data_IF_201060320710
#
_entry.id   IF_201060320710
#
_cell.length_a   1.000
_cell.length_b   1.000
_cell.length_c   1.000
_cell.angle_alpha   90.00
_cell.angle_beta   90.00
_cell.angle_gamma   90.00
#
_symmetry.space_group_name_H-M   'P 1'
#
loop_
_entity.id
_entity.type
_entity.pdbx_description
1 polymer ?
#
# COMPACT_ATOMS: atom_id res chain seq x y z
N UNK A 1 10.20 28.64 -23.27
CA UNK A 1 10.15 27.45 -22.64
C UNK A 1 10.77 27.69 -21.28
N UNK A 2 10.02 27.21 -20.63
CA UNK A 2 9.69 27.49 -18.69
C UNK A 2 10.51 26.10 -18.87
N UNK A 3 11.44 25.42 -18.80
CA UNK A 3 12.78 24.59 -18.20
C UNK A 3 12.11 24.08 -16.96
N UNK A 4 11.25 22.71 -17.23
CA UNK A 4 10.67 22.08 -15.84
C UNK A 4 11.90 22.41 -14.68
N UNK A 5 11.49 23.38 -13.62
CA UNK A 5 12.43 23.14 -12.42
C UNK A 5 12.98 21.26 -12.02
N UNK A 6 13.45 20.48 -12.27
CA UNK A 6 13.80 19.50 -12.67
C UNK A 6 14.27 19.29 -11.01
N UNK A 7 13.27 19.41 -10.00
CA UNK A 7 13.97 17.89 -8.90
C UNK A 7 14.99 17.34 -9.36
N UNK A 8 16.26 17.39 -9.16
CA UNK A 8 16.96 15.97 -9.85
C UNK A 8 16.33 14.84 -9.23
N UNK A 9 15.72 14.10 -9.69
CA UNK A 9 15.12 12.53 -9.35
C UNK A 9 16.72 12.16 -8.52
N UNK A 10 17.24 11.62 -7.57
CA UNK A 10 18.09 10.61 -6.98
C UNK A 10 18.06 9.68 -7.46
N UNK A 11 19.07 8.85 -7.93
CA UNK A 11 19.64 7.88 -8.59
C UNK A 11 20.47 7.04 -7.23
N UNK A 12 19.98 6.02 -7.19
CA UNK A 12 20.21 4.58 -5.61
C UNK A 12 20.54 3.37 -6.40
N UNK A 13 21.26 2.86 -5.74
CA UNK A 13 21.57 1.26 -6.14
C UNK A 13 21.37 0.56 -4.99
N UNK A 14 20.60 -1.03 -5.29
CA UNK A 14 20.71 -1.88 -3.96
C UNK A 14 21.57 -2.77 -4.65
N UNK A 15 22.79 -3.67 -3.93
CA UNK A 15 23.57 -4.43 -4.12
C UNK A 15 23.12 -5.93 -2.90
N UNK A 16 22.19 -6.83 -4.16
CA UNK A 16 21.52 -7.62 -2.81
C UNK A 16 20.73 -8.78 -3.91
N UNK A 17 20.55 -9.98 -3.84
CA UNK A 17 20.02 -11.01 -4.03
C UNK A 17 18.84 -10.83 -5.00
N UNK A 18 18.69 -11.95 -5.88
CA UNK A 18 17.05 -11.39 -6.65
C UNK A 18 16.29 -12.82 -5.96
N UNK A 19 14.91 -11.93 -5.01
CA UNK A 19 14.01 -13.50 -4.89
C UNK A 19 13.08 -13.44 -5.93
N UNK A 20 13.03 -14.94 -6.35
CA UNK A 20 12.23 -15.19 -7.56
C UNK A 20 10.60 -14.83 -6.99
N UNK A 21 10.47 -15.30 -5.89
CA UNK A 21 8.80 -14.62 -5.34
C UNK A 21 8.91 -12.98 -5.47
N UNK A 22 9.43 -12.48 -5.58
CA UNK A 22 9.77 -10.75 -5.93
C UNK A 22 8.57 -10.22 -4.28
N UNK A 23 9.19 -10.96 -3.31
CA UNK A 23 8.87 -10.29 -1.83
C UNK A 23 9.91 -9.55 -1.16
N UNK A 24 11.35 -10.00 -1.45
CA UNK A 24 12.52 -9.38 -0.69
C UNK A 24 13.49 -9.20 -1.71
N UNK A 25 14.57 -8.90 -1.65
CA UNK A 25 15.65 -8.31 -2.31
C UNK A 25 15.38 -7.35 -3.29
N UNK A 26 16.34 -7.63 -4.01
CA UNK A 26 16.46 -6.48 -5.37
C UNK A 26 15.17 -6.19 -5.61
N UNK A 27 13.97 -7.06 -5.42
CA UNK A 27 12.92 -6.56 -6.63
C UNK A 27 12.05 -5.78 -4.98
N UNK A 28 11.82 -6.02 -3.65
CA UNK A 28 11.43 -5.12 -2.86
C UNK A 28 12.25 -4.02 -2.56
N UNK A 29 12.98 -3.85 -2.96
CA UNK A 29 14.28 -2.63 -3.21
C UNK A 29 13.84 -1.49 -3.90
N UNK A 30 13.69 -2.23 -5.17
CA UNK A 30 13.25 -1.34 -6.67
C UNK A 30 11.58 -0.97 -6.47
N UNK A 31 10.56 -1.85 -6.10
CA UNK A 31 9.55 -1.87 -5.80
C UNK A 31 9.46 -0.66 -4.56
N UNK A 32 10.39 -0.27 -3.58
CA UNK A 32 10.30 0.80 -2.45
C UNK A 32 10.90 2.00 -3.12
N UNK A 33 12.09 2.04 -3.90
CA UNK A 33 12.70 3.21 -4.66
C UNK A 33 11.45 3.99 -5.64
N UNK A 34 11.06 3.27 -6.17
CA UNK A 34 9.77 3.75 -7.11
C UNK A 34 8.89 4.21 -6.18
N UNK A 35 8.34 3.63 -4.91
CA UNK A 35 7.32 4.30 -4.08
C UNK A 35 7.58 5.43 -4.04
N UNK A 36 9.10 5.78 -3.09
CA UNK A 36 9.70 6.97 -2.93
C UNK A 36 10.01 7.93 -4.22
N UNK A 37 9.19 7.99 -5.38
CA UNK A 37 9.62 8.67 -6.73
C UNK A 37 11.37 8.31 -6.91
N UNK A 38 12.57 7.67 -6.47
CA UNK A 38 13.51 7.60 -6.48
C UNK A 38 14.33 6.79 -7.84
N UNK A 39 14.98 7.08 -8.33
CA UNK A 39 15.22 5.65 -9.90
C UNK A 39 16.70 4.82 -8.90
N UNK A 40 15.94 3.94 -8.76
CA UNK A 40 16.53 2.62 -8.48
C UNK A 40 17.25 2.07 -9.38
N UNK A 41 18.85 1.50 -9.30
CA UNK A 41 19.62 0.52 -9.84
C UNK A 41 19.89 -0.78 -9.12
N UNK A 42 20.45 -1.59 -10.02
CA UNK A 42 20.51 -2.85 -9.14
C UNK A 42 22.03 -3.17 -9.42
N UNK A 43 22.56 -4.11 -8.46
CA UNK A 43 23.49 -5.20 -8.66
C UNK A 43 23.17 -6.51 -7.89
N UNK A 44 23.28 -7.17 -9.24
CA UNK A 44 22.68 -8.47 -8.26
C UNK A 44 23.92 -9.51 -7.48
N UNK A 45 23.49 -9.87 -6.92
CA UNK A 45 24.76 -10.81 -5.72
C UNK A 45 24.18 -11.94 -6.19
N UNK A 46 23.32 -12.70 -5.85
CA UNK A 46 22.31 -13.79 -6.14
C UNK A 46 21.67 -14.26 -6.53
N UNK A 47 21.29 -15.11 -7.15
CA UNK A 47 19.55 -15.58 -7.82
C UNK A 47 19.28 -16.36 -6.72
N UNK A 48 18.20 -16.78 -5.93
CA UNK A 48 17.24 -17.44 -5.48
C UNK A 48 15.99 -17.85 -5.70
N UNK A 49 16.29 -19.50 -6.36
CA UNK A 49 14.72 -19.98 -6.69
C UNK A 49 13.84 -19.94 -5.22
N UNK A 50 13.49 -19.39 -5.05
CA UNK A 50 12.61 -19.05 -3.74
C UNK A 50 11.11 -18.77 -3.91
N UNK A 51 10.24 -18.80 -2.91
CA UNK A 51 8.79 -18.45 -3.07
C UNK A 51 8.50 -18.23 -1.44
N UNK A 52 6.85 -18.13 -1.15
CA UNK A 52 6.82 -17.49 -0.17
C UNK A 52 6.85 -19.32 1.18
N UNK A 53 7.20 -20.10 0.86
CA UNK A 53 7.33 -21.11 1.39
C UNK A 53 8.65 -21.15 2.10
N UNK A 54 9.86 -20.67 1.41
CA UNK A 54 10.97 -21.16 1.68
C UNK A 54 12.28 -20.64 0.29
N UNK A 55 13.32 -20.53 1.02
CA UNK A 55 14.47 -20.68 -0.24
C UNK A 55 14.66 -22.32 -0.60
N UNK A 56 14.78 -22.55 -2.05
CA UNK A 56 14.89 -23.61 -2.44
C UNK A 56 15.95 -24.32 -2.93
N UNK A 57 16.93 -22.80 -3.19
CA UNK A 57 18.44 -23.16 -3.92
C UNK A 57 19.02 -21.42 -4.39
N UNK A 58 20.16 -21.81 -4.37
CA UNK A 58 20.75 -20.11 -4.40
C UNK A 58 21.73 -20.36 -5.20
N UNK A 59 21.99 -19.39 -6.15
CA UNK A 59 23.15 -19.30 -7.14
C UNK A 59 23.74 -18.12 -7.91
N UNK A 60 24.99 -18.44 -6.36
CA UNK A 60 25.65 -16.77 -6.18
C UNK A 60 26.52 -16.71 -7.78
N UNK A 61 26.46 -15.04 -8.01
CA UNK A 61 26.85 -15.06 -8.50
C UNK A 61 28.48 -14.67 -8.74
N UNK A 62 29.53 -14.83 -9.60
CA UNK A 62 31.41 -14.44 -9.33
C UNK A 62 31.31 -13.23 -9.38
N UNK A 63 32.17 -12.93 -8.17
CA UNK A 63 32.45 -11.21 -7.98
C UNK A 63 32.59 -10.55 -8.92
N UNK A 64 33.59 -10.83 -9.81
CA UNK A 64 33.45 -10.17 -11.53
C UNK A 64 32.41 -9.20 -11.62
N UNK A 65 31.24 -10.36 -12.06
CA UNK A 65 30.48 -10.03 -12.34
C UNK A 65 29.52 -9.22 -11.30
N UNK A 66 29.55 -9.36 -10.19
CA UNK A 66 28.82 -8.22 -9.56
C UNK A 66 29.48 -6.77 -9.37
N UNK A 67 30.92 -6.52 -9.55
CA UNK A 67 31.67 -5.74 -9.75
C UNK A 67 31.56 -4.78 -11.03
N UNK A 68 31.62 -5.66 -12.35
CA UNK A 68 30.93 -5.37 -13.40
C UNK A 68 29.63 -4.84 -13.62
N UNK A 69 28.58 -5.04 -13.14
CA UNK A 69 27.44 -4.47 -12.71
C UNK A 69 27.50 -2.95 -12.09
N UNK A 70 28.17 -3.04 -10.77
CA UNK A 70 28.49 -1.84 -9.98
C UNK A 70 29.06 -0.87 -10.97
N UNK A 71 30.19 -0.83 -11.69
CA UNK A 71 30.78 -0.30 -12.41
C UNK A 71 30.00 0.19 -13.75
N UNK A 72 29.37 -0.31 -14.05
CA UNK A 72 28.96 0.03 -15.42
C UNK A 72 27.60 0.93 -15.50
N UNK A 73 26.95 0.86 -13.50
CA UNK A 73 26.23 1.83 -13.11
C UNK A 73 27.08 3.11 -12.91
N UNK A 74 28.06 2.61 -11.56
CA UNK A 74 28.34 4.20 -11.34
C UNK A 74 29.48 4.85 -12.74
N UNK A 75 29.48 4.15 -13.30
CA UNK A 75 30.28 4.83 -14.70
C UNK A 75 29.66 6.12 -15.21
N UNK A 76 28.33 5.70 -15.59
CA UNK A 76 26.80 6.54 -15.88
C UNK A 76 26.41 7.09 -15.41
N UNK A 77 25.63 6.83 -13.89
CA UNK A 77 25.07 7.88 -13.07
C UNK A 77 26.10 8.08 -12.22
N UNK A 78 24.89 9.25 -11.93
CA UNK A 78 25.68 9.77 -10.30
C UNK A 78 24.96 9.79 -9.40
N UNK A 79 25.92 8.31 -8.88
CA UNK A 79 24.62 7.53 -7.53
C UNK A 79 25.66 7.73 -6.24
N UNK A 80 24.93 8.24 -5.25
CA UNK A 80 25.79 8.64 -3.87
C UNK A 80 25.37 7.52 -2.83
N UNK A 81 23.83 7.21 -2.93
CA UNK A 81 23.99 5.80 -1.96
C UNK A 81 23.36 4.69 -2.45
N UNK A 82 23.85 3.94 -1.49
CA UNK A 82 23.53 2.65 -1.99
C UNK A 82 23.30 1.72 -0.79
N UNK A 83 22.03 0.70 -0.95
CA UNK A 83 21.98 -0.23 -0.13
C UNK A 83 22.56 -0.97 -0.50
N UNK A 84 22.88 -2.55 1.03
CA UNK A 84 23.24 -3.76 0.35
C UNK A 84 21.80 -4.61 1.06
N UNK A 85 21.70 -5.60 0.61
CA UNK A 85 20.61 -7.05 1.27
C UNK A 85 21.89 -7.79 1.22
N UNK A 86 21.34 -8.80 1.30
CA UNK A 86 22.00 -10.22 0.62
C UNK A 86 22.92 -10.29 -0.32
N UNK A 87 24.36 -10.54 0.53
CA UNK A 87 25.86 -10.88 -0.23
C UNK A 87 26.40 -11.52 -0.20
N UNK A 88 25.86 -13.19 0.13
CA UNK A 88 25.73 -14.23 0.55
C UNK A 88 27.35 -15.09 0.08
N UNK A 89 28.65 -14.48 0.05
CA UNK A 89 29.63 -15.12 -0.11
C UNK A 89 30.92 -14.21 0.34
N UNK A 90 32.07 -14.43 1.06
CA UNK A 90 33.43 -13.66 1.55
C UNK A 90 33.60 -12.87 0.62
N UNK A 91 33.86 -13.78 -0.60
CA UNK A 91 34.66 -12.81 -1.79
C UNK A 91 33.77 -11.83 -2.77
N UNK A 92 31.86 -11.98 -2.34
CA UNK A 92 31.25 -11.07 -2.99
C UNK A 92 31.63 -9.59 -2.27
N UNK A 93 31.54 -9.95 -0.67
CA UNK A 93 31.36 -8.67 0.53
C UNK A 93 33.13 -7.33 0.36
N UNK A 94 33.71 -8.55 -0.36
CA UNK A 94 34.88 -8.19 -0.79
C UNK A 94 35.20 -6.96 -1.46
N UNK A 95 33.97 -7.26 -2.92
CA UNK A 95 34.38 -6.86 -3.57
C UNK A 95 33.54 -5.88 -3.86
N UNK A 96 32.39 -5.88 -2.96
CA UNK A 96 31.55 -4.99 -2.81
C UNK A 96 32.01 -3.74 -1.64
N UNK A 97 32.79 -4.44 -0.69
CA UNK A 97 33.72 -3.18 -0.33
C UNK A 97 35.31 -2.48 -0.78
N UNK A 98 34.98 -3.11 -1.94
CA UNK A 98 36.25 -2.72 -2.57
C UNK A 98 35.60 -1.32 -4.07
N UNK A 99 34.30 -1.88 -4.39
CA UNK A 99 33.72 -1.02 -5.50
C UNK A 99 33.03 0.15 -4.58
N UNK A 100 32.99 0.18 -3.22
CA UNK A 100 32.35 1.02 -2.57
C UNK A 100 33.27 2.44 -2.22
N UNK A 101 34.38 1.36 -1.60
CA UNK A 101 35.50 2.82 -1.82
C UNK A 101 35.97 3.32 -3.01
N UNK A 102 35.96 2.61 -4.32
CA UNK A 102 36.59 3.12 -5.67
C UNK A 102 35.58 4.25 -5.68
N UNK A 103 34.19 4.23 -6.01
CA UNK A 103 33.36 4.95 -6.28
C UNK A 103 32.64 5.57 -4.83
N UNK A 104 33.21 6.52 -3.88
CA UNK A 104 32.81 6.47 -2.67
C UNK A 104 31.77 6.71 -2.48
N UNK A 105 30.61 5.72 -2.53
CA UNK A 105 29.80 5.47 -2.31
C UNK A 105 28.92 5.33 -0.43
N UNK A 106 27.84 6.10 -0.22
CA UNK A 106 27.44 6.46 1.15
C UNK A 106 26.54 4.66 1.18
N UNK A 107 26.84 3.82 2.36
CA UNK A 107 26.05 3.21 2.34
C UNK A 107 25.00 2.91 3.51
N UNK A 108 23.96 2.23 2.92
CA UNK A 108 22.94 1.56 3.78
C UNK A 108 22.97 0.28 3.64
N UNK A 109 23.35 -0.41 5.26
CA UNK A 109 23.55 -2.21 5.51
C UNK A 109 22.15 -2.87 6.05
N UNK A 110 21.80 -3.28 5.26
CA UNK A 110 20.82 -4.29 5.79
C UNK A 110 21.99 -5.76 6.05
N UNK A 111 22.27 -6.20 6.88
CA UNK A 111 23.34 -7.24 7.73
C UNK A 111 22.22 -8.64 7.21
N UNK A 112 21.58 -8.69 6.29
CA UNK A 112 21.06 -10.18 6.27
C UNK A 112 21.34 -11.36 6.68
N UNK A 113 20.90 -12.27 7.56
CA UNK A 113 21.50 -13.17 7.44
C UNK A 113 20.87 -14.34 7.69
N UNK A 114 19.57 -14.50 6.98
CA UNK A 114 18.79 -15.41 7.08
C UNK A 114 17.68 -15.19 6.55
N UNK A 115 17.00 -15.89 6.18
CA UNK A 115 15.72 -15.77 4.96
C UNK A 115 14.37 -15.52 6.03
N UNK A 116 13.37 -14.54 5.72
CA UNK A 116 12.20 -14.54 6.84
C UNK A 116 11.33 -15.91 6.10
N UNK A 117 11.20 -16.20 4.92
CA UNK A 117 10.87 -17.73 4.68
C UNK A 117 11.54 -19.07 4.87
N UNK A 118 12.96 -18.72 5.63
CA UNK A 118 13.61 -20.11 6.46
C UNK A 118 14.81 -20.22 5.45
N UNK A 119 15.76 -20.38 5.88
CA UNK A 119 17.03 -20.93 5.04
C UNK A 119 18.47 -19.73 5.11
N UNK A 120 19.38 -20.25 5.98
CA UNK A 120 20.85 -19.37 5.84
C UNK A 120 21.12 -18.62 4.46
N UNK A 121 21.03 -17.38 4.61
CA UNK A 121 21.18 -16.53 3.36
C UNK A 121 22.90 -16.10 3.52
N UNK A 122 23.36 -15.83 4.47
CA UNK A 122 24.97 -15.87 4.82
C UNK A 122 26.03 -16.73 5.45
N UNK A 123 26.26 -16.95 4.47
CA UNK A 123 27.82 -18.13 4.96
C UNK A 123 28.62 -17.46 6.30
N UNK A 124 28.75 -18.51 7.37
CA UNK A 124 29.42 -17.98 8.38
C UNK A 124 30.37 -17.05 8.40
N UNK A 125 31.51 -17.94 7.39
CA UNK A 125 32.28 -17.08 7.10
C UNK A 125 32.50 -15.66 6.85
N UNK A 126 31.48 -15.76 5.89
CA UNK A 126 31.15 -14.46 5.09
C UNK A 126 30.86 -13.23 6.68
N UNK A 127 30.59 -13.60 7.59
CA UNK A 127 29.75 -12.61 8.43
C UNK A 127 30.88 -11.59 9.23
N UNK A 128 32.74 -12.55 9.35
CA UNK A 128 33.49 -11.96 9.52
C UNK A 128 34.06 -11.12 9.08
N UNK A 129 34.24 -11.42 7.57
CA UNK A 129 34.61 -10.51 6.36
C UNK A 129 33.58 -8.99 6.29
N UNK A 130 32.44 -9.47 6.36
CA UNK A 130 31.54 -8.27 6.37
C UNK A 130 31.70 -7.31 7.60
N UNK A 131 32.18 -7.76 8.57
CA UNK A 131 32.51 -6.95 9.83
C UNK A 131 33.38 -6.34 9.79
N UNK A 132 34.92 -6.91 9.72
CA UNK A 132 36.18 -6.68 8.93
C UNK A 132 35.90 -5.36 7.98
N UNK A 133 35.52 -5.63 6.62
CA UNK A 133 36.02 -4.75 5.50
C UNK A 133 34.38 -3.86 5.34
N UNK A 134 33.80 -3.83 5.33
CA UNK A 134 31.96 -3.74 4.80
C UNK A 134 32.06 -2.52 5.93
N UNK A 135 31.55 -3.28 7.48
CA UNK A 135 30.74 -2.27 8.17
C UNK A 135 31.48 -1.19 8.94
N UNK A 136 33.06 -0.72 8.63
CA UNK A 136 33.66 0.11 8.64
C UNK A 136 33.18 1.38 7.89
N UNK A 137 32.62 0.45 6.66
CA UNK A 137 32.63 1.86 5.10
C UNK A 137 30.58 2.52 5.44
N UNK A 138 30.20 2.44 6.17
CA UNK A 138 28.41 2.21 6.89
C UNK A 138 28.53 3.32 7.15
N UNK A 139 27.38 4.30 6.85
CA UNK A 139 26.70 4.96 7.18
C UNK A 139 25.67 4.67 8.00
N UNK A 140 24.74 4.19 7.68
CA UNK A 140 23.46 3.30 8.93
C UNK A 140 23.64 1.43 8.78
N UNK A 141 23.36 1.20 9.87
CA UNK A 141 23.13 -0.65 9.67
C UNK A 141 21.82 -0.81 10.28
N UNK A 142 21.09 -1.24 9.47
CA UNK A 142 19.77 -1.46 10.10
C UNK A 142 19.37 -3.16 10.57
N UNK A 143 20.04 -3.39 11.44
CA UNK A 143 19.89 -5.41 11.63
C UNK A 143 18.73 -5.17 12.98
N UNK A 144 18.02 -6.26 12.76
CA UNK A 144 17.29 -7.10 13.76
C UNK A 144 18.14 -7.95 15.29
N UNK A 145 17.20 -7.48 16.28
CA UNK A 145 17.65 -8.45 17.59
C UNK A 145 18.72 -9.23 17.55
N UNK A 146 18.23 -10.38 16.55
CA UNK A 146 19.22 -11.65 16.15
C UNK A 146 20.59 -11.31 15.35
N UNK A 147 20.70 -10.80 14.52
CA UNK A 147 21.98 -9.98 13.02
C UNK A 147 22.69 -9.19 14.08
N UNK A 148 21.82 -8.19 15.19
CA UNK A 148 22.77 -7.35 16.17
C UNK A 148 23.11 -7.96 17.65
N UNK A 149 23.17 -9.28 17.78
CA UNK A 149 23.56 -10.33 18.75
C UNK A 149 24.64 -10.75 17.61
N UNK A 150 24.63 -11.26 17.15
CA UNK A 150 25.57 -12.10 16.01
C UNK A 150 26.73 -11.30 15.83
N UNK A 151 26.45 -9.80 15.56
CA UNK A 151 27.35 -8.52 14.57
C UNK A 151 28.42 -8.17 15.98
N UNK A 152 27.42 -8.26 17.39
CA UNK A 152 28.10 -7.66 18.38
C UNK A 152 28.48 -8.42 19.63
N UNK A 153 28.47 -10.35 19.10
CA UNK A 153 28.78 -10.76 19.85
C UNK A 153 28.28 -11.51 21.26
N UNK A 154 27.02 -10.40 21.52
CA UNK A 154 26.18 -10.57 22.53
C UNK A 154 24.66 -11.04 22.22
N UNK A 155 24.11 -11.54 23.66
CA UNK A 155 22.51 -11.86 23.22
C UNK A 155 22.02 -10.88 23.14
N UNK A 156 20.96 -10.75 22.42
CA UNK A 156 20.07 -9.34 22.77
C UNK A 156 18.65 -9.54 22.17
N UNK A 157 18.22 -9.50 23.86
CA UNK A 157 16.56 -9.78 24.23
C UNK A 157 16.08 -8.44 24.97
N UNK A 158 16.38 -7.79 25.33
CA UNK A 158 15.85 -6.57 26.07
C UNK A 158 16.52 -5.20 25.58
N UNK A 159 15.86 -3.80 25.60
CA UNK A 159 15.97 -2.14 25.04
C UNK A 159 17.68 -2.28 25.54
N UNK A 160 18.31 -2.55 26.92
CA UNK A 160 19.31 -2.02 27.41
C UNK A 160 20.40 -3.08 26.60
N UNK A 161 20.37 -4.09 26.18
CA UNK A 161 20.88 -5.08 25.54
C UNK A 161 21.07 -4.45 23.86
N UNK A 162 19.57 -4.00 23.63
CA UNK A 162 20.33 -3.49 22.10
C UNK A 162 21.06 -2.09 22.37
N UNK A 163 20.67 -1.26 23.23
CA UNK A 163 21.69 0.15 23.52
C UNK A 163 23.13 -0.87 23.04
N UNK A 164 23.49 -2.02 23.90
CA UNK A 164 25.05 -2.13 24.06
C UNK A 164 25.36 -3.23 22.76
N UNK A 165 24.49 -3.30 22.13
CA UNK A 165 24.94 -3.92 20.98
C UNK A 165 25.09 -2.89 20.05
N UNK A 166 24.27 -1.83 19.91
CA UNK A 166 24.35 -0.72 18.73
C UNK A 166 25.73 -0.26 19.25
N UNK A 167 26.26 0.18 20.54
CA UNK A 167 27.67 0.48 21.15
C UNK A 167 28.72 -0.39 20.24
N UNK A 168 28.84 -1.39 20.17
CA UNK A 168 29.64 -2.42 19.92
C UNK A 168 29.36 -2.47 18.87
N UNK A 169 28.94 -2.51 17.56
CA UNK A 169 28.24 -2.31 16.35
C UNK A 169 28.83 -0.76 15.68
N UNK A 170 28.92 0.36 16.63
CA UNK A 170 29.33 1.44 16.08
C UNK A 170 31.10 1.27 16.56
N UNK A 171 31.24 0.91 17.81
CA UNK A 171 32.81 0.66 17.45
C UNK A 171 33.42 0.42 16.37
N UNK A 172 32.83 -0.39 15.73
CA UNK A 172 33.34 -1.23 14.40
C UNK A 172 33.21 -0.06 13.38
N UNK A 173 33.50 1.03 13.77
CA UNK A 173 33.20 2.44 12.39
C UNK A 173 31.73 2.34 11.59
N UNK A 174 31.27 2.10 12.08
CA UNK A 174 29.53 2.57 12.04
C UNK A 174 29.19 3.93 12.60
N UNK A 175 28.81 4.55 11.38
CA UNK A 175 28.08 5.67 12.01
C UNK A 175 26.78 6.04 12.47
N UNK A 176 26.03 5.42 12.32
CA UNK A 176 24.66 4.77 13.08
C UNK A 176 24.79 3.76 12.77
N UNK A 177 23.81 3.08 13.84
CA UNK A 177 22.97 1.87 14.09
C UNK A 177 21.79 1.77 14.33
N UNK A 178 20.79 1.13 13.67
CA UNK A 178 19.98 1.10 13.98
C UNK A 178 18.66 -0.64 14.45
N UNK A 179 18.95 -0.51 15.51
CA UNK A 179 18.53 -1.97 16.09
C UNK A 179 16.72 -2.12 15.39
N UNK A 180 16.16 -2.72 14.83
CA UNK A 180 14.88 -2.66 14.44
C UNK A 180 14.36 -4.05 15.93
N UNK A 181 13.20 -2.71 16.08
CA UNK A 181 12.44 -3.26 17.10
C UNK A 181 11.13 -4.18 17.02
N UNK A 182 11.43 -4.91 15.55
CA UNK A 182 10.12 -5.97 15.26
C UNK A 182 9.79 -7.37 16.05
N UNK A 183 11.01 -7.58 17.19
CA UNK A 183 10.91 -8.72 18.14
C UNK A 183 11.38 -8.42 19.20
N UNK A 184 10.30 -7.14 19.44
CA UNK A 184 11.04 -6.18 21.03
C UNK A 184 9.20 -5.55 20.88
N UNK A 185 9.10 -4.27 20.99
CA UNK A 185 7.76 -3.69 21.66
C UNK A 185 7.73 -2.70 20.21
N UNK A 186 8.12 -2.91 18.92
CA UNK A 186 8.05 -2.45 17.61
C UNK A 186 8.64 -1.16 17.48
N UNK A 187 9.18 -1.01 18.60
CA UNK A 187 10.39 0.32 18.38
C UNK A 187 11.47 0.25 18.17
N UNK A 188 12.26 1.01 17.40
CA UNK A 188 13.45 1.03 16.36
C UNK A 188 14.28 1.68 17.50
N UNK A 189 15.81 1.35 17.81
CA UNK A 189 16.64 2.14 18.40
C UNK A 189 17.84 2.27 17.50
N UNK A 190 17.89 3.95 17.04
CA UNK A 190 18.68 4.64 16.34
C UNK A 190 19.87 5.34 17.47
N UNK A 191 20.97 4.60 17.08
CA UNK A 191 22.26 5.20 17.73
C UNK A 191 23.45 5.86 16.97
N UNK A 192 23.71 7.00 17.36
CA UNK A 192 24.74 7.79 16.75
C UNK A 192 26.14 7.70 17.56
N UNK A 193 26.74 7.16 16.67
CA UNK A 193 28.34 6.92 17.14
C UNK A 193 29.18 8.41 17.39
N UNK A 194 29.17 9.45 16.34
CA UNK A 194 29.81 11.15 16.53
C UNK A 194 29.39 11.65 18.07
N UNK A 195 27.86 11.62 18.41
CA UNK A 195 27.06 12.30 19.10
C UNK A 195 27.12 11.18 20.63
N UNK A 196 26.95 10.18 20.57
CA UNK A 196 26.90 9.18 21.14
C UNK A 196 25.40 9.66 21.61
N UNK A 197 24.39 9.94 21.01
CA UNK A 197 22.87 9.94 21.20
C UNK A 197 22.09 8.51 21.02
N UNK A 198 21.10 8.37 21.73
CA UNK A 198 20.10 7.15 21.27
C UNK A 198 18.92 8.39 21.42
N UNK A 199 18.06 7.78 20.07
CA UNK A 199 16.60 8.10 19.61
C UNK A 199 15.84 6.91 19.31
N UNK A 200 14.72 7.11 20.07
CA UNK A 200 13.72 6.24 19.65
C UNK A 200 13.15 6.24 18.87
N UNK A 201 12.60 5.17 17.82
CA UNK A 201 11.47 5.49 16.65
C UNK A 201 10.16 4.42 17.05
N UNK A 202 9.45 4.87 17.51
CA UNK A 202 8.24 4.60 17.77
C UNK A 202 7.35 3.91 16.43
N UNK A 203 6.91 2.62 16.74
CA UNK A 203 6.61 1.89 15.84
C UNK A 203 5.16 1.04 16.49
N UNK A 204 4.49 0.22 15.57
CA UNK A 204 3.17 -0.76 16.40
C UNK A 204 3.56 -1.94 15.55
N UNK A 205 3.35 -2.80 16.19
CA UNK A 205 2.54 -4.25 15.59
C UNK A 205 1.20 -3.81 14.85
N UNK A 206 1.56 -4.59 13.07
CA UNK A 206 0.45 -4.34 12.34
C UNK A 206 0.23 -5.75 11.89
N UNK A 207 -1.45 -5.98 11.55
CA UNK A 207 -1.35 -7.04 11.03
C UNK A 207 -1.14 -7.13 9.51
N UNK A 208 -0.50 -8.04 8.82
CA UNK A 208 -0.20 -8.38 7.39
C UNK A 208 0.92 -9.34 7.59
N UNK A 209 1.66 -9.91 6.42
CA UNK A 209 2.60 -10.35 5.82
C UNK A 209 3.82 -9.75 6.04
N UNK A 210 4.75 -10.13 6.62
CA UNK A 210 6.08 -9.43 6.62
C UNK A 210 7.17 -9.87 6.07
N UNK A 211 7.11 -10.82 4.88
CA UNK A 211 7.95 -10.91 4.42
C UNK A 211 8.95 -9.99 3.16
N UNK A 212 9.88 -9.39 3.73
CA UNK A 212 10.70 -8.35 2.85
C UNK A 212 10.64 -7.32 3.66
N UNK A 213 9.79 -7.05 4.51
CA UNK A 213 9.93 -6.18 5.77
C UNK A 213 11.21 -5.28 6.01
N UNK A 214 12.24 -6.05 6.33
CA UNK A 214 13.36 -5.36 6.40
C UNK A 214 14.44 -4.92 5.17
N UNK A 215 14.09 -5.33 4.05
CA UNK A 215 14.53 -4.55 2.84
C UNK A 215 13.85 -3.42 2.18
N UNK A 216 12.44 -3.90 2.46
CA UNK A 216 12.06 -2.50 2.52
C UNK A 216 12.33 -1.58 3.29
N UNK A 217 12.76 -1.22 4.74
CA UNK A 217 12.71 -1.01 5.63
C UNK A 217 14.65 0.15 5.28
N UNK A 218 15.43 -0.53 4.75
CA UNK A 218 16.86 -0.30 4.64
C UNK A 218 16.60 0.40 3.04
N UNK A 219 15.91 0.04 1.94
CA UNK A 219 15.71 0.80 0.90
C UNK A 219 14.92 1.79 1.13
N UNK A 220 13.63 1.68 2.05
CA UNK A 220 12.98 3.60 2.26
C UNK A 220 14.08 4.14 3.15
N UNK A 221 14.81 3.67 4.44
CA UNK A 221 16.48 4.73 4.58
C UNK A 221 16.92 5.25 3.20
N UNK A 222 17.45 3.94 2.56
CA UNK A 222 18.37 4.72 1.53
C UNK A 222 18.07 6.20 0.82
N UNK A 223 16.92 5.32 0.35
CA UNK A 223 15.58 6.69 -0.74
C UNK A 223 15.65 8.14 0.32
N UNK A 224 15.38 8.12 1.67
CA UNK A 224 15.15 9.41 2.20
C UNK A 224 16.58 9.98 2.33
N UNK A 225 17.25 9.63 2.42
CA UNK A 225 18.84 9.58 3.13
C UNK A 225 18.92 10.12 1.34
N UNK A 226 18.66 9.73 0.85
CA UNK A 226 19.20 10.12 -0.49
C UNK A 226 18.64 11.59 -1.58
N UNK A 227 17.29 11.67 -0.70
CA UNK A 227 16.91 13.30 -0.68
C UNK A 227 17.74 13.95 0.60
N UNK A 228 18.22 13.57 1.46
CA UNK A 228 19.20 14.34 1.82
C UNK A 228 18.30 14.80 3.75
N UNK A 229 17.72 14.22 3.89
CA UNK A 229 16.65 13.59 5.19
C UNK A 229 18.17 13.34 6.60
N UNK A 230 17.57 14.08 7.17
CA UNK A 230 18.50 13.55 9.07
C UNK A 230 18.23 11.71 8.58
N UNK A 231 18.94 11.30 9.71
CA UNK A 231 18.92 9.77 10.78
C UNK A 231 17.79 9.52 10.76
N UNK A 232 17.53 10.58 11.68
CA UNK A 232 16.02 10.20 12.82
C UNK A 232 14.64 10.70 11.61
N UNK A 233 14.97 11.69 10.81
CA UNK A 233 13.59 11.90 10.09
C UNK A 233 13.76 10.40 8.59
N UNK A 234 14.95 9.93 8.34
CA UNK A 234 14.50 9.01 7.46
C UNK A 234 14.39 7.77 8.54
N UNK A 235 15.11 7.42 9.53
CA UNK A 235 14.18 6.60 10.46
C UNK A 235 12.82 6.13 10.75
N UNK A 236 12.24 7.28 11.18
CA UNK A 236 10.88 7.61 11.14
C UNK A 236 10.34 7.58 10.05
N UNK A 237 10.84 7.88 8.68
CA UNK A 237 9.88 7.61 7.39
C UNK A 237 10.14 6.33 7.17
N UNK A 238 11.15 5.82 7.44
CA UNK A 238 11.05 3.99 6.72
C UNK A 238 10.48 3.27 7.87
N UNK A 239 10.12 3.86 9.19
CA UNK A 239 9.36 2.89 9.46
C UNK A 239 7.84 3.21 9.45
N UNK A 240 7.52 4.49 9.71
CA UNK A 240 6.45 4.53 8.63
C UNK A 240 5.42 4.05 7.65
N UNK A 241 6.57 3.85 6.46
CA UNK A 241 6.23 3.16 4.96
C UNK A 241 6.14 1.48 5.59
N UNK A 242 7.22 0.91 6.02
CA UNK A 242 7.26 -0.43 6.26
C UNK A 242 5.76 -0.95 7.23
N UNK A 243 5.32 -0.55 8.10
CA UNK A 243 4.38 -0.61 8.65
C UNK A 243 3.21 -0.38 7.57
N UNK A 244 2.90 0.76 6.80
CA UNK A 244 2.32 0.50 5.86
C UNK A 244 2.28 -0.09 4.65
N UNK A 245 3.60 -0.84 4.39
CA UNK A 245 3.78 -1.89 3.23
C UNK A 245 3.12 -3.07 4.06
N UNK A 246 3.80 -3.28 5.27
CA UNK A 246 3.03 -4.84 6.10
C UNK A 246 1.25 -4.74 5.76
N UNK A 247 0.83 -3.80 6.10
CA UNK A 247 -0.75 -3.33 6.20
C UNK A 247 -1.36 -3.95 5.02
N UNK A 248 -0.91 -3.89 4.25
CA UNK A 248 -0.84 -3.88 2.38
C UNK A 248 -0.48 -4.74 2.10
N UNK A 249 0.24 -5.92 2.25
CA UNK A 249 0.87 -7.64 1.84
C UNK A 249 -0.65 -8.32 0.91
N UNK A 250 0.37 -8.81 0.50
CA UNK A 250 -0.60 -9.18 -0.83
C UNK A 250 -0.72 -11.11 -0.28
N UNK A 251 -2.04 -11.68 -0.47
CA UNK A 251 -1.74 -12.99 0.05
C UNK A 251 -1.08 -14.09 -1.67
N UNK A 252 0.20 -13.89 -1.90
CA UNK A 252 0.92 -14.44 -3.07
C UNK A 252 1.56 -15.74 -3.15
N UNK A 253 1.05 -16.37 -2.47
CA UNK A 253 1.10 -17.86 -2.05
C UNK A 253 0.47 -18.50 -0.71
N UNK A 254 1.46 -20.05 -0.34
CA UNK A 254 0.98 -20.40 1.11
C UNK A 254 2.04 -20.54 2.14
N UNK A 255 2.46 -19.11 2.03
CA UNK A 255 3.74 -19.08 3.56
C UNK A 255 3.75 -18.00 3.43
N UNK A 256 4.79 -17.25 3.57
CA UNK A 256 4.96 -15.98 4.32
C UNK A 256 4.48 -15.03 3.03
N UNK A 257 3.49 -13.99 3.65
CA UNK A 257 3.34 -12.81 2.52
C UNK A 257 4.02 -11.89 2.22
N UNK A 258 4.02 -11.58 1.28
CA UNK A 258 5.03 -10.04 0.72
C UNK A 258 4.76 -8.75 1.62
N UNK A 259 5.17 -7.71 2.36
CA UNK A 259 4.59 -6.59 2.00
C UNK A 259 4.43 -6.40 0.56
N UNK A 260 3.41 -5.16 0.99
CA UNK A 260 3.74 -4.29 -0.56
C UNK A 260 4.14 -3.00 -0.49
N UNK A 261 5.06 -2.69 -1.00
CA UNK A 261 5.62 -1.49 -0.72
C UNK A 261 4.93 -0.28 -1.91
N UNK A 262 4.45 -0.45 -2.91
CA UNK A 262 3.62 0.18 -3.35
C UNK A 262 2.42 0.64 -3.19
N UNK A 263 2.04 -0.54 -2.14
CA UNK A 263 0.16 -0.68 -1.65
C UNK A 263 -0.60 0.92 -1.70
N UNK A 264 0.32 1.68 -0.97
CA UNK A 264 -0.26 2.95 -0.56
C UNK A 264 -0.63 3.86 -2.03
N UNK A 265 0.80 3.57 -2.81
CA UNK A 265 0.74 4.54 -4.17
C UNK A 265 -0.67 4.19 -4.91
N UNK A 266 -0.89 2.32 -5.05
CA UNK A 266 -1.62 1.99 -5.96
C UNK A 266 -3.58 2.23 -5.18
N UNK A 267 -3.26 2.52 -3.94
CA UNK A 267 -4.34 2.96 -3.09
C UNK A 267 -4.72 4.13 -3.59
N UNK A 268 -3.79 5.38 -3.60
CA UNK A 268 -3.93 6.91 -3.99
C UNK A 268 -4.41 6.91 -5.54
N UNK A 269 -4.14 6.30 -5.95
CA UNK A 269 -4.44 6.04 -7.46
C UNK A 269 -5.69 6.30 -7.61
N UNK A 270 -6.33 4.37 -6.94
CA UNK A 270 -7.44 4.37 -7.06
C UNK A 270 -8.58 5.33 -6.31
N UNK A 271 -8.20 6.16 -4.91
CA UNK A 271 -8.86 7.30 -4.75
C UNK A 271 -9.28 8.14 -5.54
N UNK A 272 -8.16 8.83 -6.35
CA UNK A 272 -8.40 10.07 -7.33
C UNK A 272 -9.13 9.31 -8.16
N UNK A 273 -9.02 8.41 -8.69
CA UNK A 273 -9.99 7.72 -9.62
C UNK A 273 -11.74 7.56 -9.71
N UNK A 274 -11.64 7.32 -8.17
CA UNK A 274 -12.68 7.24 -7.84
C UNK A 274 -13.90 8.12 -7.54
N UNK A 275 -12.90 9.41 -6.81
CA UNK A 275 -13.03 10.79 -6.99
C UNK A 275 -13.65 11.80 -8.28
N UNK A 276 -12.72 11.47 -9.42
CA UNK A 276 -13.30 11.90 -10.73
C UNK A 276 -14.41 10.92 -10.97
N UNK A 277 -14.50 9.95 -11.16
CA UNK A 277 -15.83 8.94 -11.85
C UNK A 277 -17.05 9.62 -10.94
N UNK A 278 -16.86 9.89 -9.22
CA UNK A 278 -17.89 10.36 -9.15
C UNK A 278 -18.72 11.76 -9.52
N UNK A 279 -17.21 12.80 -9.60
CA UNK A 279 -17.77 14.15 -10.05
C UNK A 279 -18.34 14.16 -11.66
N UNK A 280 -17.86 13.19 -12.34
CA UNK A 280 -18.68 12.83 -13.80
C UNK A 280 -20.00 12.17 -13.42
N UNK A 281 -19.97 11.56 -12.93
CA UNK A 281 -21.30 11.14 -12.49
C UNK A 281 -22.30 12.34 -12.20
N UNK A 282 -21.84 13.03 -11.20
CA UNK A 282 -22.52 14.15 -10.57
C UNK A 282 -23.22 15.38 -11.64
N UNK A 283 -22.15 15.46 -12.68
CA UNK A 283 -22.28 16.47 -13.64
C UNK A 283 -22.99 15.64 -14.87
N UNK A 284 -23.27 14.69 -15.22
CA UNK A 284 -23.87 13.78 -15.69
C UNK A 284 -25.62 13.82 -15.14
N UNK A 285 -25.93 14.18 -14.05
CA UNK A 285 -26.69 13.96 -13.69
C UNK A 285 -27.01 15.64 -13.50
N UNK A 286 -26.51 16.13 -13.48
CA UNK A 286 -26.55 17.73 -13.42
C UNK A 286 -26.85 18.57 -14.68
N UNK A 287 -26.23 17.84 -15.59
CA UNK A 287 -26.89 18.68 -16.86
C UNK A 287 -27.85 18.32 -17.96
N UNK A 288 -28.64 17.06 -17.23
CA UNK A 288 -29.70 16.40 -17.26
C UNK A 288 -31.31 16.98 -16.88
N UNK A 289 -31.81 18.14 -17.08
CA UNK A 289 -32.93 18.27 -16.29
C UNK A 289 -33.99 17.40 -16.00
N UNK A 290 -34.48 16.16 -16.66
CA UNK A 290 -35.23 15.37 -16.61
C UNK A 290 -34.74 14.58 -15.19
N UNK A 291 -33.48 14.29 -15.01
CA UNK A 291 -32.93 13.45 -13.73
C UNK A 291 -33.51 14.15 -12.52
N UNK A 292 -34.22 15.42 -12.65
CA UNK A 292 -35.24 16.09 -11.31
C UNK A 292 -36.26 15.32 -11.19
N UNK A 293 -36.54 14.57 -11.77
CA UNK A 293 -37.77 13.76 -11.86
C UNK A 293 -37.88 12.60 -11.03
N UNK A 294 -36.39 12.10 -11.12
CA UNK A 294 -36.28 10.63 -9.94
C UNK A 294 -35.83 11.35 -8.72
N UNK A 295 -35.70 12.31 -8.05
CA UNK A 295 -35.36 13.00 -7.12
C UNK A 295 -36.25 12.33 -6.22
N UNK A 296 -35.95 11.55 -5.03
CA UNK A 296 -36.69 11.71 -3.81
C UNK A 296 -36.80 13.06 -2.53
N UNK A 297 -37.92 13.08 -2.01
CA UNK A 297 -37.94 13.97 -1.21
C UNK A 297 -36.95 14.26 -0.14
N UNK A 298 -36.17 13.07 0.41
CA UNK A 298 -34.69 13.36 1.05
C UNK A 298 -33.64 13.49 -0.12
N UNK A 299 -33.63 13.76 -1.59
CA UNK A 299 -32.60 13.91 -2.11
C UNK A 299 -32.14 12.69 -2.52
N UNK A 300 -31.15 12.56 -3.50
CA UNK A 300 -30.30 11.45 -3.89
C UNK A 300 -29.01 11.41 -3.50
N UNK A 301 -28.00 10.51 -3.43
CA UNK A 301 -26.84 10.61 -3.49
C UNK A 301 -26.12 9.07 -3.93
N UNK A 302 -25.08 9.45 -4.86
CA UNK A 302 -24.20 8.22 -5.24
C UNK A 302 -22.70 8.34 -5.20
N UNK A 303 -22.36 6.77 -5.11
CA UNK A 303 -21.46 6.89 -4.55
C UNK A 303 -20.42 5.50 -5.23
N UNK A 304 -18.79 5.60 -5.09
CA UNK A 304 -18.16 4.45 -5.45
C UNK A 304 -17.40 4.38 -4.60
N UNK A 305 -17.00 3.11 -4.44
CA UNK A 305 -15.71 2.70 -3.50
C UNK A 305 -14.16 2.35 -4.84
N UNK A 306 -13.27 2.52 -4.19
CA UNK A 306 -12.31 1.87 -4.47
C UNK A 306 -11.56 0.32 -4.80
N UNK A 307 -10.61 -0.37 -5.29
CA UNK A 307 -10.42 -1.93 -5.43
C UNK A 307 -10.16 -2.14 -3.79
N UNK A 308 -10.94 -3.44 -3.38
CA UNK A 308 -10.70 -3.52 -1.90
C UNK A 308 -10.63 -2.45 -0.53
N UNK A 309 -11.94 -1.64 -0.61
CA UNK A 309 -12.67 -0.91 0.34
C UNK A 309 -12.92 -1.94 1.27
N UNK A 310 -12.47 -1.28 2.56
CA UNK A 310 -12.54 -2.01 3.73
C UNK A 310 -13.32 -1.39 4.33
N UNK A 311 -13.78 0.17 4.46
CA UNK A 311 -14.46 1.05 5.78
C UNK A 311 -15.17 2.09 4.47
N UNK A 312 -15.95 2.79 5.24
CA UNK A 312 -16.72 3.29 4.74
C UNK A 312 -15.69 5.17 3.79
N UNK A 313 -14.65 5.38 4.34
CA UNK A 313 -14.01 5.94 4.02
C UNK A 313 -13.16 6.13 3.24
N UNK A 314 -13.23 4.75 2.42
CA UNK A 314 -12.77 3.92 1.03
C UNK A 314 -13.86 4.45 0.03
N UNK A 315 -14.90 4.89 0.55
CA UNK A 315 -16.11 5.35 -0.63
C UNK A 315 -16.85 6.70 -1.13
N UNK A 316 -15.83 6.91 -2.19
CA UNK A 316 -16.42 8.96 -2.71
C UNK A 316 -17.60 8.95 -2.79
N UNK A 317 -18.46 9.73 -2.37
CA UNK A 317 -20.02 10.12 -2.68
C UNK A 317 -20.06 11.95 -2.63
N UNK A 318 -21.10 12.12 -2.85
CA UNK A 318 -21.39 13.84 -2.66
C UNK A 318 -21.74 13.92 -0.92
N UNK A 319 -20.86 15.01 -0.62
CA UNK A 319 -21.04 15.49 1.05
C UNK A 319 -22.55 16.47 1.09
N UNK A 320 -23.23 15.94 1.88
CA UNK A 320 -24.58 15.99 1.82
C UNK A 320 -25.79 14.93 0.78
N UNK A 321 -26.22 15.97 -0.24
CA UNK A 321 -27.25 15.00 -1.05
C UNK A 321 -27.24 16.30 -2.58
N UNK A 322 -27.71 15.13 -3.31
CA UNK A 322 -28.05 15.82 -4.62
C UNK A 322 -29.76 15.86 -4.48
N UNK A 323 -29.93 17.24 -4.36
CA UNK A 323 -31.21 17.74 -4.26
C UNK A 323 -31.96 18.62 -5.94
N UNK A 324 -33.38 18.52 -5.76
CA UNK A 324 -34.36 19.71 -6.12
C UNK A 324 -34.15 20.74 -6.33
N UNK A 325 -33.71 21.56 -7.25
CA UNK A 325 -33.36 23.17 -6.62
C UNK A 325 -34.07 23.65 -7.82
N UNK A 326 -35.08 24.47 -7.63
CA UNK A 326 -35.77 25.36 -8.42
C UNK A 326 -35.83 24.14 -10.18
N UNK A 327 -36.65 23.61 -9.97
CA UNK A 327 -36.86 22.04 -10.85
C UNK A 327 -35.60 21.38 -11.44
N UNK A 328 -34.56 21.90 -10.80
CA UNK A 328 -32.89 21.59 -11.82
C UNK A 328 -32.44 20.66 -10.70
N UNK A 329 -31.16 19.84 -10.99
CA UNK A 329 -30.40 19.14 -10.32
C UNK A 329 -29.10 19.64 -9.57
N UNK A 330 -29.15 19.85 -8.45
CA UNK A 330 -28.16 20.86 -7.73
C UNK A 330 -27.45 19.72 -6.67
N UNK A 331 -26.01 19.39 -6.57
CA UNK A 331 -25.54 18.84 -5.41
C UNK A 331 -25.29 20.04 -4.34
N UNK A 332 -25.44 20.01 -3.31
CA UNK A 332 -24.98 20.29 -1.71
C UNK A 332 -23.86 20.75 -1.54
N UNK A 333 -23.23 19.33 -1.55
CA UNK A 333 -21.66 19.53 -1.06
C UNK A 333 -20.83 19.45 -2.21
N UNK A 334 -19.49 19.54 -1.93
CA UNK A 334 -18.62 18.44 -2.94
C UNK A 334 -18.31 17.10 -2.84
N UNK A 335 -17.84 16.13 -3.72
CA UNK A 335 -17.60 15.00 -3.86
C UNK A 335 -15.84 14.54 -2.90
N UNK A 336 -16.42 14.09 -1.99
CA UNK A 336 -15.40 13.79 -0.81
C UNK A 336 -15.44 11.89 -0.61
N UNK A 337 -14.34 11.27 0.42
CA UNK A 337 -14.44 10.25 0.46
C UNK A 337 -14.87 10.29 2.22
N UNK A 338 -15.87 8.85 2.13
CA UNK A 338 -16.38 8.95 3.86
C UNK A 338 -17.57 10.07 3.71
N UNK A 339 -18.20 10.55 2.61
CA UNK A 339 -18.98 11.86 2.67
C UNK A 339 -20.47 11.17 2.66
N UNK A 340 -21.14 10.09 2.48
CA UNK A 340 -22.41 9.43 3.22
C UNK A 340 -22.11 8.20 3.44
N UNK A 341 -22.81 7.91 4.65
CA UNK A 341 -23.05 6.65 4.88
C UNK A 341 -24.43 6.28 4.55
N UNK A 342 -24.84 6.86 4.24
CA UNK A 342 -26.23 6.09 3.02
C UNK A 342 -25.99 5.27 2.14
N UNK A 343 -25.34 5.83 1.10
CA UNK A 343 -25.09 5.09 -0.50
C UNK A 343 -23.99 4.23 0.59
N UNK A 344 -22.66 4.59 1.12
CA UNK A 344 -22.14 4.14 1.54
C UNK A 344 -22.33 2.48 1.48
N UNK A 345 -23.33 2.21 2.69
CA UNK A 345 -24.12 0.87 3.10
C UNK A 345 -24.25 0.02 2.04
N UNK A 346 -24.94 0.72 0.83
CA UNK A 346 -25.58 -0.05 0.15
C UNK A 346 -24.02 -0.61 -1.13
N UNK A 347 -23.17 0.31 -1.45
CA UNK A 347 -22.29 0.06 -1.86
C UNK A 347 -21.44 -1.11 -1.34
N UNK A 348 -21.31 -0.78 -0.25
CA UNK A 348 -19.82 -2.21 0.42
C UNK A 348 -21.29 -3.65 0.78
N UNK A 349 -22.66 -3.07 0.70
CA UNK A 349 -23.19 -4.53 1.03
C UNK A 349 -23.01 -5.42 -0.24
N UNK A 350 -23.31 -4.36 -1.60
CA UNK A 350 -23.07 -4.96 -3.56
C UNK A 350 -21.32 -5.30 -3.47
N UNK A 351 -20.68 -4.74 -2.56
CA UNK A 351 -18.94 -5.32 -2.97
C UNK A 351 -18.62 -5.98 -2.04
N UNK A 352 -19.70 -7.06 -1.25
CA UNK A 352 -19.67 -8.28 -0.39
C UNK A 352 -19.52 -9.68 -1.31
N UNK A 353 -20.82 -9.46 -1.88
CA UNK A 353 -21.36 -10.16 -2.98
C UNK A 353 -20.48 -10.41 -4.25
N UNK A 354 -20.14 -9.37 -4.60
CA UNK A 354 -19.39 -8.86 -6.09
C UNK A 354 -18.52 -7.71 -6.06
N UNK A 355 -17.26 -8.15 -6.06
CA UNK A 355 -16.40 -7.36 -6.08
C UNK A 355 -16.36 -5.81 -7.04
N UNK A 356 -16.94 -6.18 -8.43
CA UNK A 356 -16.67 -5.89 -9.34
C UNK A 356 -17.67 -4.35 -9.60
N UNK A 357 -18.87 -4.51 -8.71
CA UNK A 357 -19.79 -3.90 -8.33
C UNK A 357 -19.96 -2.92 -7.17
N UNK A 358 -19.49 -1.61 -7.49
CA UNK A 358 -18.75 -0.83 -6.80
C UNK A 358 -19.27 0.72 -7.01
N UNK A 359 -20.29 0.81 -7.67
CA UNK A 359 -20.74 2.00 -7.21
C UNK A 359 -22.81 1.76 -6.98
N UNK A 360 -23.10 2.72 -6.12
CA UNK A 360 -24.38 2.74 -6.14
C UNK A 360 -25.54 4.20 -6.09
N UNK A 361 -26.69 4.49 -6.35
CA UNK A 361 -27.42 5.42 -6.39
C UNK A 361 -28.78 5.44 -5.97
N UNK A 362 -29.06 6.25 -4.72
CA UNK A 362 -30.59 5.84 -4.64
C UNK A 362 -31.15 7.19 -5.42
N UNK A 363 -32.85 6.90 -5.85
CA UNK A 363 -33.47 7.27 -6.61
C UNK A 363 -35.07 7.12 -5.94
N UNK A 364 -35.67 7.74 -6.30
CA UNK A 364 -37.32 8.43 -5.95
C UNK A 364 -38.07 6.84 -6.43
N UNK A 365 -38.87 6.54 -5.39
CA UNK A 365 -39.48 4.99 -5.86
C UNK A 365 -40.99 5.72 -6.49
N UNK A 366 -41.41 4.50 -7.71
CA UNK A 366 -42.84 4.49 -8.03
C UNK A 366 -42.86 3.50 -8.82
N UNK A 367 -44.22 3.20 -8.94
CA UNK A 367 -44.60 1.92 -10.31
C UNK A 367 -43.98 2.35 -11.56
N UNK A 368 -44.46 3.65 -11.31
CA UNK A 368 -43.93 3.41 -13.30
C UNK A 368 -42.35 3.45 -13.59
N UNK A 369 -41.36 4.03 -12.47
CA UNK A 369 -40.02 3.84 -12.26
C UNK A 369 -39.55 2.63 -12.44
N UNK A 370 -40.33 1.27 -11.70
CA UNK A 370 -40.12 0.13 -12.06
C UNK A 370 -40.30 -0.77 -13.10
N UNK A 371 -41.50 -0.06 -13.76
CA UNK A 371 -41.94 -0.55 -15.32
C UNK A 371 -41.08 0.25 -15.98
N UNK A 372 -40.75 1.13 -16.26
CA UNK A 372 -39.36 1.86 -16.64
C UNK A 372 -37.89 1.12 -16.33
N UNK A 373 -37.84 0.64 -15.70
CA UNK A 373 -36.65 -0.06 -15.19
C UNK A 373 -36.57 -1.70 -15.99
N UNK A 374 -38.23 -2.69 -15.81
CA UNK A 374 -38.19 -3.81 -16.59
C UNK A 374 -38.12 -3.48 -18.42
N UNK A 375 -38.86 -2.04 -18.91
CA UNK A 375 -38.28 -1.81 -20.19
C UNK A 375 -36.95 -1.41 -20.29
N UNK A 376 -36.15 -1.03 -19.95
CA UNK A 376 -35.09 -1.20 -20.08
C UNK A 376 -33.96 -2.29 -19.77
N UNK A 377 -34.40 -3.41 -19.68
CA UNK A 377 -34.01 -4.49 -19.69
C UNK A 377 -33.93 -5.10 -18.24
N UNK A 378 -33.54 -3.79 -17.32
CA UNK A 378 -32.54 -4.03 -15.87
C UNK A 378 -32.63 -5.22 -14.89
N UNK A 379 -32.01 -5.94 -14.24
CA UNK A 379 -32.69 -6.95 -13.82
C UNK A 379 -32.59 -6.38 -12.24
N UNK A 380 -34.06 -6.82 -11.99
CA UNK A 380 -34.66 -5.80 -10.17
C UNK A 380 -34.87 -7.35 -9.49
N UNK A 381 -34.24 -6.73 -8.06
CA UNK A 381 -34.68 -7.51 -6.91
C UNK A 381 -35.40 -6.35 -6.06
N UNK A 382 -35.64 -6.78 -4.68
CA UNK A 382 -36.66 -5.96 -3.85
C UNK A 382 -36.15 -6.58 -2.36
N UNK A 383 -36.60 -5.86 -1.56
CA UNK A 383 -36.26 -6.28 0.44
C UNK A 383 -37.34 -5.56 0.76
N UNK A 384 -38.22 -6.36 1.96
CA UNK A 384 -38.93 -6.11 3.09
C UNK A 384 -38.43 -5.32 4.05
N UNK A 385 -39.00 -4.14 4.76
CA UNK A 385 -38.42 -3.42 5.59
C UNK A 385 -38.67 -4.66 6.84
N UNK A 386 -39.83 -4.95 6.96
CA UNK A 386 -40.57 -5.54 8.00
C UNK A 386 -39.93 -6.46 8.44
N UNK A 387 -39.13 -7.34 7.53
CA UNK A 387 -38.12 -8.19 8.05
C UNK A 387 -36.93 -7.86 8.74
N UNK A 388 -36.86 -6.95 8.97
CA UNK A 388 -35.22 -6.02 9.39
C UNK A 388 -35.30 -7.08 10.90
N UNK A 389 -33.97 -7.04 11.24
CA UNK A 389 -33.50 -7.88 12.30
C UNK A 389 -32.89 -6.52 12.88
N UNK A 390 -33.37 -6.63 14.73
CA UNK A 390 -33.32 -5.48 15.53
C UNK A 390 -32.02 -4.60 15.83
N UNK A 391 -31.06 -5.51 15.73
CA UNK A 391 -29.15 -5.35 15.25
C UNK A 391 -28.68 -4.73 14.20
N UNK A 392 -29.38 -5.08 13.17
CA UNK A 392 -28.59 -4.22 11.79
C UNK A 392 -29.50 -3.06 11.02
N UNK A 393 -28.04 -2.55 10.15
CA UNK A 393 -28.29 -1.45 9.32
C UNK A 393 -29.81 -2.01 8.36
N UNK A 394 -30.34 -1.15 8.53
CA UNK A 394 -31.67 -1.78 7.07
C UNK A 394 -30.81 -1.52 5.74
N UNK A 395 -29.98 -0.48 5.82
CA UNK A 395 -29.52 -0.40 3.86
C UNK A 395 -28.79 -1.71 4.43
N UNK A 396 -27.74 -2.15 4.94
CA UNK A 396 -26.88 -2.57 4.32
C UNK A 396 -27.05 -4.40 4.49
N UNK A 397 -28.21 -4.84 5.33
CA UNK A 397 -29.20 -5.95 5.70
C UNK A 397 -30.16 -6.22 4.34
N UNK A 398 -31.05 -4.91 4.02
CA UNK A 398 -31.94 -5.22 2.70
C UNK A 398 -31.44 -5.32 1.69
N UNK A 399 -29.85 -4.51 1.19
CA UNK A 399 -29.09 -4.72 -0.07
C UNK A 399 -29.00 -6.10 0.26
N UNK A 400 -27.99 -6.61 1.29
CA UNK A 400 -27.49 -8.05 0.75
C UNK A 400 -28.58 -9.22 0.56
N UNK A 401 -29.71 -8.90 1.78
CA UNK A 401 -31.15 -10.19 0.97
C UNK A 401 -31.50 -9.94 -0.01
N UNK A 402 -31.50 -9.11 -1.12
CA UNK A 402 -32.42 -8.73 -2.00
C UNK A 402 -31.23 -9.43 -2.92
N UNK A 403 -30.02 -8.78 -2.89
CA UNK A 403 -28.96 -9.52 -3.61
C UNK A 403 -29.34 -11.96 -3.41
N UNK A 404 -29.41 -11.93 -2.32
CA UNK A 404 -28.95 -13.32 -1.87
C UNK A 404 -30.56 -13.58 -2.84
N UNK A 405 -31.71 -13.17 -2.04
CA UNK A 405 -33.20 -13.63 -2.68
C UNK A 405 -33.11 -13.83 -4.64
N UNK A 406 -32.61 -12.83 -5.31
CA UNK A 406 -32.42 -12.62 -6.12
C UNK A 406 -31.11 -14.42 -7.24
N UNK A 407 -30.43 -14.49 -6.17
CA UNK A 407 -29.28 -15.52 -6.59
C UNK A 407 -28.02 -15.14 -7.43
N UNK A 408 -28.09 -13.81 -7.65
CA UNK A 408 -27.04 -13.13 -8.48
C UNK A 408 -26.93 -11.89 -8.44
N UNK A 409 -26.48 -10.58 -8.86
CA UNK A 409 -26.09 -9.11 -8.56
C UNK A 409 -27.09 -8.36 -9.88
N UNK A 410 -28.29 -7.64 -8.57
CA UNK A 410 -29.24 -7.07 -9.53
C UNK A 410 -28.68 -5.92 -10.16
N UNK A 411 -29.42 -5.38 -11.37
CA UNK A 411 -29.03 -3.65 -11.46
C UNK A 411 -29.46 -2.70 -10.60
N UNK A 412 -30.68 -2.96 -10.05
CA UNK A 412 -31.78 -2.48 -9.31
C UNK A 412 -32.70 -3.18 -8.14
N UNK A 413 -32.26 -2.19 -7.11
CA UNK A 413 -32.79 -3.25 -5.74
C UNK A 413 -33.82 -1.93 -5.51
N UNK A 414 -34.83 -2.18 -4.78
CA UNK A 414 -36.06 -1.34 -4.65
C UNK A 414 -36.28 -2.22 -2.58
N UNK A 415 -37.11 -0.96 -2.14
CA UNK A 415 -38.23 -1.29 -1.03
C UNK A 415 -39.30 -0.09 -0.93
N UNK A 416 -40.47 -1.03 -0.30
CA UNK A 416 -41.77 0.12 -0.64
C UNK A 416 -41.75 1.13 0.70
N UNK A 417 -40.38 1.35 1.38
CA UNK A 417 -40.32 1.70 2.52
C UNK A 417 -40.76 1.25 4.10
N UNK A 418 -41.09 2.32 4.70
CA UNK A 418 -41.84 1.97 6.26
C UNK A 418 -42.09 2.86 6.87
N UNK A 419 -42.63 2.55 8.12
CA UNK A 419 -42.87 3.66 9.06
C UNK A 419 -42.01 4.82 9.17
N UNK A 420 -42.03 6.03 8.94
CA UNK A 420 -40.89 6.89 8.83
C UNK A 420 -40.02 6.71 7.81
N UNK A 421 -39.41 5.93 6.87
CA UNK A 421 -39.06 6.01 5.49
C UNK A 421 -39.54 5.63 4.59
N UNK A 422 -38.91 6.89 3.65
CA UNK A 422 -39.38 7.12 2.22
C UNK A 422 -38.99 5.84 1.51
N UNK A 423 -39.89 5.27 1.00
CA UNK A 423 -39.65 4.41 -0.46
C UNK A 423 -38.97 4.43 -1.45
N UNK A 424 -37.55 3.66 -1.73
CA UNK A 424 -36.49 4.25 -2.35
C UNK A 424 -36.28 2.91 -3.69
N UNK A 425 -35.75 3.29 -4.96
CA UNK A 425 -34.83 2.10 -6.10
C UNK A 425 -33.44 2.78 -5.75
N UNK A 426 -32.86 1.73 -5.82
CA UNK A 426 -31.11 2.35 -5.75
C UNK A 426 -30.71 1.23 -7.10
N UNK A 427 -30.02 1.63 -8.11
CA UNK A 427 -29.44 1.78 -9.51
C UNK A 427 -27.62 1.00 -9.02
N UNK A 428 -27.39 0.04 -8.91
CA UNK A 428 -26.13 -0.24 -8.67
C UNK A 428 -25.49 -0.59 -10.09
N UNK A 429 -23.74 -1.01 -9.66
CA UNK A 429 -23.00 -0.52 -11.14
C UNK A 429 -21.65 -0.65 -10.76
N UNK A 430 -20.52 -1.05 -12.23
CA UNK A 430 -19.01 -1.07 -11.61
C UNK A 430 -18.74 0.50 -11.09
N UNK A 431 -19.11 1.43 -11.76
CA UNK A 431 -18.75 3.03 -12.29
C UNK A 431 -20.28 3.65 -11.72
N UNK A 432 -19.94 4.63 -11.02
CA UNK A 432 -20.81 5.95 -10.94
C UNK A 432 -20.88 6.77 -12.26
N UNK A 433 -20.19 6.63 -12.96
CA UNK A 433 -20.83 7.55 -14.21
C UNK A 433 -21.69 6.80 -15.07
N UNK A 434 -21.58 5.46 -14.76
CA UNK A 434 -22.27 4.20 -15.71
C UNK A 434 -23.70 4.10 -15.03
N UNK A 435 -23.81 4.45 -13.59
CA UNK A 435 -25.13 4.26 -12.96
C UNK A 435 -25.50 5.91 -13.36
N UNK A 436 -25.17 6.37 -13.41
CA UNK A 436 -25.29 7.86 -13.97
C UNK A 436 -26.27 8.17 -14.96
N UNK A 437 -25.33 7.33 -15.78
CA UNK A 437 -25.92 7.49 -17.56
C UNK A 437 -27.48 6.51 -17.42
N UNK A 438 -27.61 5.73 -16.44
CA UNK A 438 -28.93 4.69 -16.33
C UNK A 438 -29.81 5.71 -16.05
N UNK A 439 -29.26 6.26 -14.92
CA UNK A 439 -30.17 7.24 -14.07
C UNK A 439 -30.86 8.03 -15.06
N UNK A 440 -30.10 8.81 -16.06
CA UNK A 440 -30.66 10.04 -16.69
C UNK A 440 -31.17 8.97 -18.10
N UNK A 441 -31.26 7.79 -18.27
CA UNK A 441 -31.91 7.11 -19.74
C UNK A 441 -33.41 6.67 -19.10
N UNK A 442 -33.41 6.79 -17.81
CA UNK A 442 -34.49 6.03 -17.14
C UNK A 442 -35.10 7.26 -17.09
N UNK A 443 -35.02 8.23 -16.10
CA UNK A 443 -35.76 9.49 -16.10
C UNK A 443 -36.19 9.99 -17.97
N UNK A 444 -35.71 9.93 -18.39
CA UNK A 444 -36.29 10.30 -19.80
C UNK A 444 -37.17 9.44 -20.56
N UNK A 445 -37.86 8.33 -20.15
CA UNK A 445 -38.60 6.95 -19.88
C UNK A 445 -39.72 7.87 -19.15
N UNK A 446 -39.70 8.58 -18.27
CA UNK A 446 -40.77 9.32 -17.16
C UNK A 446 -41.31 10.45 -18.29
N UNK A 447 -42.84 9.84 -18.05
CA UNK A 447 -43.81 11.08 -18.31
C UNK A 447 -44.42 12.36 -17.73
#
# INVERSE_FOLDING_TARGET
MTGNPLSKTPIVMTIAGSDSGGGAGIAADLKTFAAFGVHGTCAITSVTAQNTTGVLKTFDLAPEAVASQIEAVCTDMNIKWVKTGMLASSEIVKEVAKQVKKHRLSLVIDPVMAAEAGGDLLRKEALLVLIEELLPLCKVTTPNASEAGAIAGIPVKTHEDAKLAARKIADLGVEAVIVTGGHLDATDLLYESVSGTFTRVPGTFVRGGTHGSGCTYSASMTACLSYGNSLETAARKAKKFVEQAIQRSLPAGRGADPVNPLGKTLEEKERYLALKDVKEAVSILADNPEFAKLIPEVGCNIGRAIPGARNYEDIAAVDGRIVRYRGRTNPVGCVDFGASRHVARVVFAALRENPDIRAAMNVKYSEEILEACREMGLEISSFDRSKEPEEVSTMDWGTSEAIKEYGGMPEVIYDEGGMGKEPMVRLLGPDASEVAKVAVKLAGRLR
#
